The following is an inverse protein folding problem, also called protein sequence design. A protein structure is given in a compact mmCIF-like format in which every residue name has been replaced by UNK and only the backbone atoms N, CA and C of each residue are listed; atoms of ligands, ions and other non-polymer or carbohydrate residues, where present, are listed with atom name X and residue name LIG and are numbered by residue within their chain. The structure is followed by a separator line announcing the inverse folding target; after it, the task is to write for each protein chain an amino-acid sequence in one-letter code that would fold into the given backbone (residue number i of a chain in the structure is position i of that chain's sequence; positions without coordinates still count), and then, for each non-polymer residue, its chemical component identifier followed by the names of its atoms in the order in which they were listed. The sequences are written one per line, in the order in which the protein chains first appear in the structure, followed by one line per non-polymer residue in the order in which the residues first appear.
data_IF_758451984643
#
_entry.id   IF_758451984643
#
_cell.length_a   1.000
_cell.length_b   1.000
_cell.length_c   1.000
_cell.angle_alpha   90.00
_cell.angle_beta   90.00
_cell.angle_gamma   90.00
#
_symmetry.space_group_name_H-M   'P 1'
#
loop_
_entity.id
_entity.type
_entity.pdbx_description
1 polymer ?
#
# COMPACT_ATOMS: atom_id res chain seq x y z
N UNK A 1 -1.74 17.49 5.16
CA UNK A 1 -2.13 17.54 6.02
C UNK A 1 -0.89 16.90 6.70
N UNK A 2 0.25 17.76 7.41
CA UNK A 2 1.23 17.56 7.70
C UNK A 2 1.45 16.62 9.17
N UNK A 3 1.95 15.39 9.45
CA UNK A 3 1.50 14.81 9.93
C UNK A 3 2.33 14.90 11.33
N UNK A 4 1.46 15.05 12.62
CA UNK A 4 2.20 15.66 13.98
C UNK A 4 3.48 14.50 14.32
N UNK A 5 4.15 15.10 14.07
CA UNK A 5 5.78 15.10 14.53
C UNK A 5 5.97 15.63 16.04
N UNK A 6 7.00 15.22 17.07
CA UNK A 6 7.40 15.81 17.71
C UNK A 6 8.37 17.35 16.95
N UNK A 7 8.61 18.55 17.81
CA UNK A 7 9.63 18.98 17.28
C UNK A 7 11.27 18.82 17.50
N UNK A 8 11.48 18.59 16.35
CA UNK A 8 13.18 18.32 16.53
C UNK A 8 14.03 18.74 17.04
N UNK A 9 13.81 20.58 17.18
CA UNK A 9 14.75 21.03 18.31
C UNK A 9 14.48 20.46 19.86
N UNK A 10 13.50 19.70 20.12
CA UNK A 10 13.18 19.31 21.46
C UNK A 10 13.67 18.09 21.46
N UNK A 11 14.62 18.45 22.77
CA UNK A 11 15.91 17.28 23.51
C UNK A 11 15.61 17.26 25.34
N UNK A 12 15.64 16.09 25.73
CA UNK A 12 15.35 15.83 27.51
C UNK A 12 16.55 15.70 28.11
N UNK A 13 17.24 16.32 28.94
CA UNK A 13 18.40 15.93 30.02
C UNK A 13 17.64 15.78 31.14
N UNK A 14 17.79 14.52 31.88
CA UNK A 14 16.94 14.16 32.94
C UNK A 14 15.69 14.07 33.19
N UNK A 15 15.25 15.08 33.95
CA UNK A 15 13.69 15.40 33.91
C UNK A 15 12.89 16.30 33.25
N UNK A 16 13.95 17.32 32.86
CA UNK A 16 13.86 19.02 32.02
C UNK A 16 14.16 18.64 30.25
N UNK A 17 13.34 19.03 30.08
CA UNK A 17 13.40 19.63 28.37
C UNK A 17 13.66 21.08 28.17
N UNK A 18 14.53 21.08 26.26
CA UNK A 18 15.00 21.94 26.07
C UNK A 18 15.18 21.92 25.01
N UNK A 19 15.19 23.43 24.40
CA UNK A 19 14.78 23.64 23.04
C UNK A 19 16.28 24.57 22.34
N UNK A 20 16.72 23.64 21.35
CA UNK A 20 17.53 24.00 20.65
C UNK A 20 17.38 25.12 19.79
N UNK A 21 16.46 25.38 19.26
CA UNK A 21 15.88 26.76 18.81
C UNK A 21 15.99 27.69 19.73
N UNK A 22 16.05 28.12 20.61
CA UNK A 22 16.37 28.38 21.61
C UNK A 22 17.38 28.53 22.63
N UNK A 23 18.25 28.41 22.11
CA UNK A 23 19.73 28.11 22.08
C UNK A 23 19.85 27.80 23.93
N UNK A 24 19.78 26.59 23.63
CA UNK A 24 19.26 25.30 24.76
C UNK A 24 18.51 26.22 26.59
N UNK A 25 17.84 27.11 25.60
CA UNK A 25 16.73 27.29 27.22
C UNK A 25 15.65 25.93 27.59
N UNK A 26 15.66 25.55 28.74
CA UNK A 26 14.54 24.95 29.24
C UNK A 26 13.13 25.06 28.80
N UNK A 27 12.34 24.00 28.50
CA UNK A 27 10.84 24.50 27.93
C UNK A 27 10.36 23.19 29.08
N UNK A 28 9.01 23.60 28.73
CA UNK A 28 8.13 22.68 29.48
C UNK A 28 7.06 21.69 27.75
N UNK A 29 7.26 21.39 27.18
CA UNK A 29 6.46 20.50 26.40
C UNK A 29 4.56 20.28 26.52
N UNK A 30 4.20 20.50 27.76
CA UNK A 30 2.89 20.55 27.79
C UNK A 30 2.30 22.18 27.80
N UNK A 31 3.11 23.83 28.05
CA UNK A 31 2.55 24.12 27.59
C UNK A 31 3.51 25.25 26.06
N UNK A 32 3.93 24.85 25.87
CA UNK A 32 5.04 24.93 24.30
C UNK A 32 4.05 23.69 23.00
N UNK A 33 3.85 24.34 22.01
CA UNK A 33 3.84 23.52 21.08
C UNK A 33 4.84 22.60 20.17
N UNK A 34 5.35 22.01 21.42
CA UNK A 34 6.42 21.40 21.02
C UNK A 34 6.03 19.81 20.25
N UNK A 35 5.16 19.07 21.24
CA UNK A 35 4.46 17.86 20.54
C UNK A 35 3.59 17.41 19.72
N UNK A 36 2.93 18.60 19.26
CA UNK A 36 1.80 18.33 18.35
C UNK A 36 1.66 19.36 17.07
N UNK A 37 2.48 20.66 17.40
CA UNK A 37 2.18 21.64 16.37
C UNK A 37 3.38 22.26 16.23
N UNK A 38 4.65 21.85 16.38
CA UNK A 38 5.97 22.51 16.25
C UNK A 38 6.47 23.65 15.44
N UNK A 39 5.26 23.35 13.87
CA UNK A 39 5.52 24.24 12.49
C UNK A 39 4.83 25.69 12.93
N UNK A 40 4.08 25.76 13.96
CA UNK A 40 3.56 26.95 14.54
C UNK A 40 4.60 27.56 15.41
N UNK A 41 5.16 26.83 15.90
CA UNK A 41 6.52 27.80 16.92
C UNK A 41 7.08 28.77 16.32
N UNK A 42 7.21 29.93 17.53
CA UNK A 42 8.49 31.15 16.77
C UNK A 42 10.07 30.61 16.90
N UNK A 43 10.44 29.84 17.41
CA UNK A 43 11.58 29.10 17.42
C UNK A 43 12.14 28.67 16.30
N UNK A 44 11.28 27.71 16.02
CA UNK A 44 10.63 26.84 14.96
C UNK A 44 11.24 27.91 13.47
N UNK A 45 10.25 29.10 13.17
CA UNK A 45 10.24 29.48 12.33
C UNK A 45 11.35 30.32 12.50
N UNK A 46 11.90 30.90 12.78
CA UNK A 46 13.05 31.81 12.95
C UNK A 46 14.16 30.98 12.37
N UNK A 47 14.54 29.80 13.18
CA UNK A 47 15.40 29.01 12.71
C UNK A 47 15.85 28.57 11.26
N UNK A 48 14.13 28.04 10.68
CA UNK A 48 13.96 27.53 9.31
C UNK A 48 14.39 28.96 8.51
N UNK A 49 14.05 30.15 8.80
CA UNK A 49 14.54 31.44 7.98
C UNK A 49 15.73 31.91 8.14
N UNK A 50 16.85 31.06 9.23
CA UNK A 50 18.14 31.25 8.97
C UNK A 50 18.74 30.22 8.41
N UNK A 51 18.25 28.86 8.66
CA UNK A 51 18.81 27.88 7.41
C UNK A 51 18.49 28.58 5.98
N UNK A 52 17.33 29.09 5.71
CA UNK A 52 17.76 29.18 4.29
C UNK A 52 18.32 30.63 4.04
N UNK A 53 19.01 31.37 4.61
CA UNK A 53 20.31 31.82 4.84
C UNK A 53 21.32 31.49 4.58
N UNK A 54 21.95 30.38 5.22
CA UNK A 54 23.53 29.79 4.78
C UNK A 54 23.44 29.31 3.19
N UNK A 55 24.22 30.37 2.45
CA UNK A 55 24.79 29.68 1.61
C UNK A 55 25.94 29.10 1.92
N UNK A 56 26.31 27.95 1.05
CA UNK A 56 27.12 26.91 1.04
C UNK A 56 28.29 27.57 0.80
N UNK A 57 29.39 27.83 1.34
CA UNK A 57 31.24 28.09 1.47
C UNK A 57 32.01 27.63 2.27
N UNK A 58 32.49 27.10 1.88
CA UNK A 58 33.87 26.78 2.24
C UNK A 58 34.01 25.46 3.87
N UNK A 59 34.04 24.66 2.93
CA UNK A 59 35.35 23.72 2.67
C UNK A 59 36.75 24.01 2.20
N UNK A 60 37.97 23.78 2.42
CA UNK A 60 39.30 24.27 2.30
C UNK A 60 39.95 26.06 2.56
N UNK A 61 40.19 26.14 3.89
CA UNK A 61 41.29 26.42 4.02
C UNK A 61 42.08 26.05 5.75
N UNK A 62 43.42 25.55 5.76
CA UNK A 62 43.93 25.34 6.51
C UNK A 62 44.75 26.90 7.30
N UNK A 63 45.43 27.40 8.23
CA UNK A 63 45.45 28.64 8.35
C UNK A 63 47.23 29.28 8.23
N UNK A 64 46.70 30.33 8.51
CA UNK A 64 48.34 30.80 8.54
C UNK A 64 48.50 31.53 10.02
N UNK A 65 49.66 31.74 10.36
CA UNK A 65 50.57 31.97 11.45
C UNK A 65 51.20 33.16 11.33
N UNK A 66 50.84 34.22 12.33
CA UNK A 66 52.07 34.98 12.81
C UNK A 66 51.17 35.75 13.98
N UNK A 67 51.23 36.49 15.34
CA UNK A 67 52.96 36.63 15.59
C UNK A 67 52.08 37.15 17.04
N UNK A 68 53.21 36.81 18.15
CA UNK A 68 52.71 37.06 19.45
C UNK A 68 53.01 38.15 19.64
N UNK A 69 52.23 38.77 20.89
CA UNK A 69 52.59 40.12 21.64
C UNK A 69 52.40 39.78 23.17
N UNK A 70 53.44 39.20 24.35
CA UNK A 70 53.85 39.14 25.19
C UNK A 70 52.67 40.25 25.98
N UNK A 71 52.12 39.93 27.25
CA UNK A 71 51.95 40.42 28.88
C UNK A 71 52.32 39.41 29.72
N UNK A 72 53.25 39.70 30.62
CA UNK A 72 53.68 39.34 32.01
C UNK A 72 52.94 38.42 33.12
N UNK A 73 52.86 37.03 33.37
CA UNK A 73 53.04 36.99 35.03
C UNK A 73 52.22 37.15 35.97
N UNK A 74 51.64 35.56 35.86
CA UNK A 74 51.12 35.45 37.74
C UNK A 74 51.01 34.37 37.90
N UNK A 75 51.62 33.31 38.49
CA UNK A 75 52.01 32.20 39.46
C UNK A 75 51.02 31.24 39.21
N UNK A 76 51.79 30.25 39.40
CA UNK A 76 51.36 28.46 39.32
C UNK A 76 50.69 27.93 40.51
N UNK A 77 49.48 27.46 40.27
CA UNK A 77 48.75 26.99 40.80
C UNK A 77 48.48 25.62 39.98
N UNK A 78 48.03 24.52 40.99
CA UNK A 78 47.99 23.08 40.27
C UNK A 78 46.27 23.04 39.94
N UNK A 79 47.21 22.11 38.73
CA UNK A 79 45.67 21.69 37.45
C UNK A 79 45.00 20.83 38.56
N UNK A 80 43.84 20.74 38.49
CA UNK A 80 42.58 20.07 38.30
C UNK A 80 42.26 18.71 37.89
N UNK A 81 43.46 17.46 37.76
CA UNK A 81 42.86 16.41 36.76
C UNK A 81 41.54 16.95 36.41
N UNK A 82 41.75 16.73 34.92
CA UNK A 82 40.58 16.50 34.28
C UNK A 82 39.92 14.72 34.44
N UNK A 83 38.41 14.90 34.84
CA UNK A 83 37.81 13.27 34.59
C UNK A 83 38.03 12.47 33.53
N UNK A 84 38.17 11.78 33.63
CA UNK A 84 38.82 10.99 32.27
C UNK A 84 37.37 11.28 31.15
N UNK A 85 37.41 10.89 30.25
CA UNK A 85 36.89 11.12 28.76
C UNK A 85 35.65 9.83 28.96
N UNK A 86 34.66 10.12 29.00
CA UNK A 86 33.81 9.16 29.29
C UNK A 86 33.52 8.64 27.94
N UNK A 87 33.34 7.76 27.73
CA UNK A 87 32.96 7.03 25.97
C UNK A 87 32.02 7.53 25.48
N UNK A 88 31.92 8.21 24.92
CA UNK A 88 30.58 9.46 24.41
C UNK A 88 29.85 7.97 23.14
N UNK A 89 28.87 7.85 23.73
CA UNK A 89 27.62 6.85 23.58
C UNK A 89 26.90 8.08 22.66
N UNK A 90 27.32 8.08 21.50
CA UNK A 90 26.65 8.57 20.44
C UNK A 90 25.87 7.42 19.66
N UNK A 91 24.62 7.47 19.95
CA UNK A 91 23.34 6.51 19.51
C UNK A 91 23.89 6.25 17.91
N UNK A 92 23.34 4.99 17.52
CA UNK A 92 23.50 4.70 16.25
C UNK A 92 22.94 5.36 15.16
N UNK A 93 22.38 6.97 14.94
CA UNK A 93 21.60 7.68 14.53
C UNK A 93 21.16 7.75 12.89
N UNK A 94 22.51 7.25 12.14
CA UNK A 94 22.64 6.68 10.74
C UNK A 94 22.30 5.67 10.83
N UNK A 95 21.95 4.76 11.79
CA UNK A 95 21.26 3.11 11.38
C UNK A 95 19.64 3.53 10.93
N UNK A 96 19.33 4.06 12.35
CA UNK A 96 18.50 4.85 11.92
C UNK A 96 17.69 5.68 10.44
N UNK A 97 18.37 6.86 10.56
CA UNK A 97 18.42 7.16 9.50
C UNK A 97 18.09 6.46 7.78
N UNK A 98 18.96 5.63 7.55
CA UNK A 98 18.85 4.26 6.73
C UNK A 98 17.97 3.58 6.47
N UNK A 99 17.20 3.36 7.76
CA UNK A 99 15.80 2.41 8.36
C UNK A 99 14.89 3.22 7.58
N UNK A 100 14.46 4.78 8.22
CA UNK A 100 13.74 5.49 8.10
C UNK A 100 13.41 5.79 6.13
N UNK A 101 15.02 5.96 5.80
CA UNK A 101 15.14 5.75 4.02
C UNK A 101 14.53 4.49 3.29
N UNK A 102 14.74 3.45 4.17
CA UNK A 102 14.60 1.95 3.07
C UNK A 102 13.21 2.27 3.76
N UNK A 103 12.37 2.42 4.62
CA UNK A 103 11.06 2.09 4.54
C UNK A 103 10.12 3.17 3.76
N UNK A 104 11.12 4.34 3.54
CA UNK A 104 9.89 5.17 2.55
C UNK A 104 9.81 4.72 1.22
N UNK A 105 11.13 4.12 0.81
CA UNK A 105 11.56 3.64 -0.01
C UNK A 105 10.63 2.00 -0.57
N UNK A 106 10.02 1.41 0.55
CA UNK A 106 9.56 0.82 0.99
C UNK A 106 8.19 0.83 0.26
N UNK A 107 7.60 2.36 0.73
CA UNK A 107 6.13 2.58 0.61
C UNK A 107 5.90 3.00 -0.87
N UNK A 108 6.71 4.00 -1.42
CA UNK A 108 7.02 3.78 -3.07
C UNK A 108 6.90 2.82 -3.94
N UNK A 109 7.93 1.57 -3.59
CA UNK A 109 7.43 0.51 -3.88
C UNK A 109 6.34 -0.09 -3.92
N UNK A 110 5.67 -0.09 -3.17
CA UNK A 110 4.42 -1.09 -2.68
C UNK A 110 3.23 -0.04 -3.44
N UNK A 111 3.20 1.65 -3.48
CA UNK A 111 1.97 2.87 -4.27
C UNK A 111 2.54 1.83 -6.02
N UNK A 112 3.88 1.92 -6.40
CA UNK A 112 3.61 1.11 -7.42
C UNK A 112 3.08 -0.14 -8.02
N UNK A 113 3.56 -0.80 -6.95
CA UNK A 113 3.10 -2.09 -7.24
C UNK A 113 1.67 -2.40 -7.23
N UNK A 114 1.17 -1.69 -6.29
CA UNK A 114 -0.46 -1.19 -6.02
C UNK A 114 -1.43 -0.85 -7.61
N UNK A 115 -0.75 0.46 -7.98
CA UNK A 115 -0.89 0.94 -9.31
C UNK A 115 -1.40 -0.48 -10.29
N UNK A 116 0.38 -0.56 -10.48
CA UNK A 116 0.08 -1.72 -11.76
C UNK A 116 -0.19 -2.67 -11.51
N UNK A 117 -0.38 -3.36 -10.52
CA UNK A 117 -1.61 -4.43 -9.93
C UNK A 117 -3.06 -4.29 -10.14
N UNK A 118 -3.33 -2.94 -9.78
CA UNK A 118 -4.59 -2.64 -10.35
C UNK A 118 -5.27 -2.68 -11.67
N UNK A 119 -4.25 -2.04 -12.59
CA UNK A 119 -3.72 -2.32 -14.38
C UNK A 119 -4.13 -3.64 -14.70
N UNK A 120 -3.30 -4.60 -14.19
CA UNK A 120 -3.51 -6.06 -14.19
C UNK A 120 -4.61 -6.28 -14.06
N UNK A 121 -4.93 -6.35 -12.60
CA UNK A 121 -6.67 -6.60 -12.67
C UNK A 121 -7.72 -6.33 -13.55
N UNK A 122 -7.76 -5.16 -13.85
CA UNK A 122 -8.63 -4.52 -14.90
C UNK A 122 -8.71 -5.29 -15.97
N UNK A 123 -7.74 -5.16 -16.48
CA UNK A 123 -6.83 -5.85 -17.90
C UNK A 123 -7.39 -8.02 -18.02
N UNK A 124 -7.30 -8.15 -16.27
CA UNK A 124 -7.55 -9.41 -16.23
C UNK A 124 -9.19 -9.72 -16.45
N UNK A 125 -9.96 -9.28 -15.54
CA UNK A 125 -11.51 -9.53 -16.08
C UNK A 125 -11.65 -9.07 -16.94
N UNK A 126 -11.39 -7.96 -18.06
CA UNK A 126 -11.64 -7.90 -19.32
C UNK A 126 -11.07 -9.37 -20.53
N UNK A 127 -10.18 -9.80 -20.30
CA UNK A 127 -9.41 -11.12 -20.68
C UNK A 127 -10.21 -12.18 -20.68
N UNK A 128 -10.67 -12.24 -19.47
CA UNK A 128 -11.25 -13.38 -18.61
C UNK A 128 -12.53 -13.63 -19.17
N UNK A 129 -13.60 -12.56 -18.95
CA UNK A 129 -14.72 -12.32 -19.63
C UNK A 129 -14.46 -12.62 -20.90
N UNK A 130 -13.91 -12.30 -22.31
CA UNK A 130 -13.77 -12.57 -23.63
C UNK A 130 -13.58 -14.31 -23.55
N UNK A 131 -12.62 -14.87 -22.75
CA UNK A 131 -11.80 -16.40 -23.17
C UNK A 131 -13.49 -17.22 -22.52
N UNK A 132 -13.97 -16.72 -21.42
CA UNK A 132 -15.60 -17.28 -21.12
C UNK A 132 -16.52 -17.08 -21.98
N UNK A 133 -16.92 -16.21 -22.76
CA UNK A 133 -17.60 -15.91 -24.00
C UNK A 133 -17.01 -17.02 -25.04
N UNK A 134 -16.26 -17.04 -25.52
CA UNK A 134 -15.34 -17.44 -26.80
C UNK A 134 -15.53 -19.28 -26.51
N UNK A 135 -15.33 -19.51 -24.58
CA UNK A 135 -15.41 -20.97 -24.78
C UNK A 135 -16.59 -21.55 -24.41
N UNK A 136 -18.14 -20.50 -24.09
CA UNK A 136 -19.17 -20.80 -24.50
C UNK A 136 -19.99 -20.95 -25.89
N UNK A 137 -19.24 -20.30 -27.28
CA UNK A 137 -19.45 -20.23 -27.93
C UNK A 137 -18.93 -21.76 -28.97
N UNK A 138 -17.76 -21.90 -28.12
CA UNK A 138 -16.93 -23.88 -29.15
C UNK A 138 -18.01 -24.37 -27.94
N UNK A 139 -18.03 -24.37 -26.66
CA UNK A 139 -19.54 -25.71 -26.38
C UNK A 139 -20.74 -25.95 -27.21
N UNK A 140 -20.97 -24.20 -27.25
CA UNK A 140 -22.72 -24.47 -28.49
C UNK A 140 -22.06 -25.16 -29.90
N UNK A 141 -20.92 -24.75 -30.04
CA UNK A 141 -21.02 -25.30 -31.55
C UNK A 141 -20.44 -26.98 -31.80
N UNK A 142 -20.17 -27.08 -30.42
CA UNK A 142 -19.47 -28.56 -30.03
C UNK A 142 -20.73 -29.42 -30.24
N UNK A 143 -21.62 -29.23 -29.07
CA UNK A 143 -23.10 -29.40 -28.78
C UNK A 143 -23.95 -29.44 -29.94
N UNK A 144 -23.93 -28.87 -31.63
CA UNK A 144 -24.18 -28.27 -32.44
C UNK A 144 -23.86 -29.65 -33.31
N UNK A 145 -22.35 -30.25 -33.58
CA UNK A 145 -21.83 -30.77 -34.38
C UNK A 145 -22.47 -32.18 -33.83
N UNK A 146 -22.48 -32.45 -32.75
CA UNK A 146 -22.80 -33.49 -31.78
C UNK A 146 -24.48 -34.29 -32.18
N UNK A 147 -25.18 -33.08 -32.11
CA UNK A 147 -26.57 -33.55 -33.04
C UNK A 147 -27.20 -33.70 -34.10
N UNK A 148 -25.69 -33.10 -35.17
CA UNK A 148 -25.96 -33.50 -36.48
C UNK A 148 -24.84 -34.45 -36.80
N UNK A 149 -24.22 -35.27 -36.11
CA UNK A 149 -23.93 -36.67 -35.84
C UNK A 149 -24.74 -37.45 -35.86
N UNK A 150 -25.97 -37.04 -34.62
CA UNK A 150 -26.43 -37.96 -34.37
C UNK A 150 -27.85 -37.89 -35.43
N UNK A 151 -28.26 -37.19 -35.82
CA UNK A 151 -29.22 -36.52 -37.08
C UNK A 151 -28.84 -37.77 -38.17
N UNK A 152 -27.45 -37.76 -38.47
CA UNK A 152 -26.82 -38.48 -39.23
C UNK A 152 -26.55 -40.05 -39.59
N UNK A 153 -26.56 -40.07 -37.90
CA UNK A 153 -26.60 -42.08 -38.07
C UNK A 153 -27.97 -42.33 -38.05
N UNK A 154 -29.07 -41.40 -37.63
CA UNK A 154 -30.33 -41.86 -37.87
C UNK A 154 -30.65 -41.97 -39.37
N UNK A 155 -30.23 -41.08 -40.60
CA UNK A 155 -30.69 -40.79 -41.45
C UNK A 155 -29.95 -42.14 -42.05
N UNK A 156 -28.48 -42.80 -42.05
CA UNK A 156 -27.98 -43.97 -42.49
C UNK A 156 -28.63 -45.04 -42.07
N UNK A 157 -29.47 -45.13 -40.91
CA UNK A 157 -30.10 -46.30 -39.90
C UNK A 157 -31.72 -46.46 -41.14
N UNK A 158 -31.98 -45.56 -41.07
CA UNK A 158 -33.35 -45.38 -41.89
C UNK A 158 -33.26 -45.41 -43.42
N UNK A 159 -31.82 -45.98 -44.15
CA UNK A 159 -31.41 -46.17 -45.27
C UNK A 159 -31.51 -44.52 -46.03
N UNK A 160 -31.73 -43.50 -45.66
CA UNK A 160 -31.41 -41.97 -46.68
C UNK A 160 -30.35 -41.81 -47.10
N UNK A 161 -29.60 -42.41 -46.49
CA UNK A 161 -27.58 -41.68 -47.64
C UNK A 161 -27.07 -43.47 -47.33
N UNK A 162 -26.60 -43.30 -47.87
CA UNK A 162 -25.69 -44.39 -48.70
C UNK A 162 -24.34 -44.77 -47.23
N UNK A 163 -23.75 -45.84 -47.05
CA UNK A 163 -22.88 -46.41 -46.29
C UNK A 163 -21.43 -45.26 -46.55
N UNK A 164 -21.02 -44.96 -47.49
CA UNK A 164 -20.07 -44.05 -48.10
C UNK A 164 -20.16 -42.87 -48.06
N UNK A 165 -21.69 -42.24 -48.11
CA UNK A 165 -21.56 -40.90 -48.01
C UNK A 165 -21.88 -40.54 -46.55
N UNK A 166 -22.14 -41.25 -45.38
CA UNK A 166 -21.96 -41.31 -44.18
C UNK A 166 -20.81 -41.11 -43.81
N UNK A 167 -19.95 -42.34 -44.34
CA UNK A 167 -18.58 -42.24 -43.43
C UNK A 167 -17.45 -41.16 -43.53
N UNK A 168 -17.74 -40.45 -44.90
CA UNK A 168 -17.14 -39.30 -45.65
C UNK A 168 -17.74 -38.23 -44.44
N UNK A 169 -19.20 -38.16 -44.60
CA UNK A 169 -20.05 -37.07 -43.62
C UNK A 169 -19.40 -36.86 -41.97
N UNK A 170 -19.41 -38.35 -41.70
CA UNK A 170 -19.11 -38.69 -40.06
C UNK A 170 -17.75 -38.20 -39.64
N UNK A 171 -16.86 -38.68 -40.81
CA UNK A 171 -15.41 -37.96 -41.04
C UNK A 171 -15.19 -36.74 -40.87
N UNK A 172 -15.89 -35.74 -41.77
CA UNK A 172 -15.90 -34.25 -41.44
C UNK A 172 -16.32 -33.82 -40.34
N UNK A 173 -17.14 -34.35 -39.60
CA UNK A 173 -17.86 -34.15 -38.16
C UNK A 173 -17.31 -33.89 -37.01
N UNK A 174 -16.54 -35.64 -37.53
CA UNK A 174 -15.29 -36.24 -36.22
C UNK A 174 -14.06 -35.28 -36.00
N UNK A 175 -13.60 -34.88 -37.68
CA UNK A 175 -12.41 -33.42 -37.38
C UNK A 175 -12.97 -32.35 -37.10
N UNK A 176 -13.54 -31.97 -37.38
CA UNK A 176 -14.72 -30.35 -36.96
C UNK A 176 -14.98 -30.72 -35.71
N UNK A 177 -15.46 -32.00 -34.47
CA UNK A 177 -15.24 -31.99 -33.41
C UNK A 177 -13.96 -31.95 -32.59
N UNK A 178 -13.01 -32.51 -33.36
CA UNK A 178 -11.43 -32.90 -32.91
C UNK A 178 -10.97 -31.19 -32.20
N UNK A 179 -10.56 -30.74 -33.65
CA UNK A 179 -10.57 -29.04 -33.81
C UNK A 179 -11.38 -28.32 -32.74
N UNK A 180 -12.49 -27.97 -32.60
CA UNK A 180 -13.11 -27.22 -31.59
C UNK A 180 -12.80 -27.90 -30.30
N UNK A 181 -13.05 -29.11 -30.11
CA UNK A 181 -12.97 -29.77 -28.37
C UNK A 181 -11.02 -29.10 -27.88
N UNK A 182 -9.98 -29.57 -28.75
CA UNK A 182 -9.00 -29.02 -28.67
C UNK A 182 -8.90 -27.47 -28.34
N UNK A 183 -9.67 -26.49 -29.12
CA UNK A 183 -9.46 -25.25 -29.09
C UNK A 183 -9.99 -25.08 -27.58
N UNK A 184 -11.40 -25.42 -27.44
CA UNK A 184 -11.83 -25.19 -26.09
C UNK A 184 -10.95 -25.91 -24.94
N UNK A 185 -10.17 -26.65 -24.99
CA UNK A 185 -9.18 -27.26 -23.84
C UNK A 185 -8.04 -26.01 -23.78
N UNK A 186 -7.30 -25.97 -25.15
CA UNK A 186 -6.67 -24.23 -24.84
C UNK A 186 -6.97 -23.18 -24.44
N UNK A 187 -8.07 -22.69 -24.69
CA UNK A 187 -8.75 -21.59 -24.16
C UNK A 187 -9.23 -21.77 -22.21
N UNK A 188 -9.56 -22.81 -22.19
CA UNK A 188 -9.54 -23.13 -20.55
C UNK A 188 -8.29 -23.06 -20.10
N UNK A 189 -7.16 -23.89 -20.51
CA UNK A 189 -6.32 -24.40 -19.84
C UNK A 189 -5.30 -22.82 -19.89
N UNK A 190 -5.49 -22.02 -20.89
CA UNK A 190 -4.78 -20.64 -20.66
C UNK A 190 -5.71 -19.34 -19.81
N UNK A 191 -6.73 -20.05 -19.39
CA UNK A 191 -8.05 -19.10 -18.21
C UNK A 191 -7.72 -19.45 -16.78
N UNK A 192 -7.27 -20.75 -16.86
CA UNK A 192 -6.66 -21.37 -15.82
C UNK A 192 -5.58 -20.73 -15.21
N UNK A 193 -4.16 -20.93 -16.16
CA UNK A 193 -3.06 -20.16 -16.00
C UNK A 193 -2.83 -18.66 -16.15
N UNK A 194 -3.54 -17.52 -16.21
CA UNK A 194 -4.16 -16.05 -16.26
C UNK A 194 -4.81 -16.16 -14.38
N UNK A 195 -5.30 -17.32 -14.34
CA UNK A 195 -5.95 -16.93 -12.86
C UNK A 195 -5.42 -17.25 -11.90
N UNK A 196 -4.94 -17.92 -12.21
CA UNK A 196 -3.46 -18.50 -11.08
C UNK A 196 -2.47 -17.59 -11.18
N UNK A 197 -1.71 -16.63 -12.00
CA UNK A 197 -1.15 -15.82 -12.13
C UNK A 197 -1.56 -14.09 -11.45
N UNK A 198 -3.00 -14.05 -11.58
CA UNK A 198 -3.45 -12.85 -11.34
C UNK A 198 -4.36 -12.67 -9.95
N UNK A 199 -4.83 -13.94 -9.80
CA UNK A 199 -5.54 -13.78 -8.15
C UNK A 199 -4.92 -13.85 -6.87
N UNK A 200 -3.63 -14.26 -6.61
CA UNK A 200 -2.97 -13.50 -5.67
C UNK A 200 -3.14 -12.13 -5.72
N UNK A 201 -2.88 -11.24 -6.93
CA UNK A 201 -2.69 -9.64 -7.00
C UNK A 201 -3.46 -9.40 -6.34
N UNK A 202 -4.90 -9.74 -7.09
CA UNK A 202 -6.02 -9.25 -7.05
C UNK A 202 -6.74 -9.77 -5.43
N UNK A 203 -6.12 -10.50 -4.61
CA UNK A 203 -6.40 -10.39 -3.10
C UNK A 203 -5.44 -9.60 -2.58
N UNK A 204 -4.18 -9.65 -2.44
CA UNK A 204 -3.87 -8.58 -2.25
C UNK A 204 -3.85 -7.23 -2.52
N UNK A 205 -4.33 -6.77 -3.07
CA UNK A 205 -4.90 -5.57 -3.22
C UNK A 205 -6.14 -5.26 -2.93
N UNK A 206 -6.68 -6.13 -2.87
CA UNK A 206 -8.49 -6.17 -1.98
C UNK A 206 -8.60 -6.00 -0.80
N UNK A 207 -7.30 -7.53 0.23
CA UNK A 207 -7.50 -6.92 1.12
C UNK A 207 -6.56 -5.52 1.75
N UNK A 208 -6.03 -4.84 1.03
CA UNK A 208 -5.42 -3.99 1.22
C UNK A 208 -6.31 -2.45 1.10
N UNK A 209 -7.38 -2.70 0.63
CA UNK A 209 -8.50 -1.61 0.44
C UNK A 209 -9.26 -2.10 1.24
N UNK A 210 -9.74 -2.84 1.81
CA UNK A 210 -10.51 -3.71 2.67
C UNK A 210 -10.56 -2.99 4.01
N UNK A 211 -9.04 -3.41 4.57
CA UNK A 211 -8.38 -2.88 5.80
C UNK A 211 -9.15 -1.48 6.29
N UNK A 212 -8.39 -0.51 5.53
CA UNK A 212 -8.40 0.86 5.86
C UNK A 212 -10.57 1.39 5.23
N UNK A 213 -11.08 0.69 4.95
CA UNK A 213 -12.47 0.91 4.63
C UNK A 213 -12.83 1.01 5.62
N UNK A 214 -12.82 -0.41 5.92
CA UNK A 214 -13.75 -1.07 7.22
C UNK A 214 -13.07 -0.07 8.71
N UNK A 215 -12.08 0.61 8.70
CA UNK A 215 -11.67 1.03 9.54
C UNK A 215 -12.54 2.60 9.62
N UNK A 216 -12.61 3.18 8.60
CA UNK A 216 -13.53 4.16 8.22
C UNK A 216 -14.85 3.97 8.38
N UNK A 217 -15.06 3.06 8.21
CA UNK A 217 -16.69 2.65 8.54
C UNK A 217 -17.07 2.51 9.78
N UNK A 218 -16.05 1.54 10.87
CA UNK A 218 -16.24 1.27 11.80
C UNK A 218 -15.64 3.01 12.71
N UNK A 219 -14.95 4.08 12.40
CA UNK A 219 -15.50 5.54 12.87
C UNK A 219 -16.10 6.01 12.40
N UNK A 220 -16.83 6.11 11.62
CA UNK A 220 -18.04 6.62 11.19
C UNK A 220 -19.59 6.07 12.23
N UNK A 221 -19.26 4.78 12.06
CA UNK A 221 -20.58 4.38 13.89
C UNK A 221 -20.41 4.38 15.50
N UNK A 222 -18.62 5.08 15.54
CA UNK A 222 -18.19 5.53 16.85
C UNK A 222 -18.76 7.06 16.68
N UNK A 223 -18.81 7.67 15.74
CA UNK A 223 -19.28 9.01 15.59
C UNK A 223 -21.07 9.10 15.61
N UNK A 224 -21.80 7.94 14.94
CA UNK A 224 -22.99 7.87 14.54
C UNK A 224 -23.85 7.88 16.22
N UNK A 225 -22.89 6.95 16.68
CA UNK A 225 -23.19 6.64 18.34
C UNK A 225 -22.82 7.94 18.78
N UNK A 226 -21.89 9.15 19.27
CA UNK A 226 -21.85 10.27 19.98
C UNK A 226 -22.70 10.57 19.48
N UNK A 227 -23.24 10.98 18.31
CA UNK A 227 -24.56 11.51 17.85
C UNK A 227 -25.65 11.45 18.51
N UNK A 228 -26.28 10.40 18.15
CA UNK A 228 -27.14 9.70 19.37
C UNK A 228 -27.31 9.63 20.97
N UNK A 229 -25.47 10.00 21.54
CA UNK A 229 -25.47 10.36 22.69
C UNK A 229 -25.96 11.89 23.04
N UNK A 230 -25.58 12.80 22.19
CA UNK A 230 -25.91 14.29 22.25
C UNK A 230 -27.22 14.69 21.83
N UNK A 231 -27.99 13.40 21.32
CA UNK A 231 -29.12 13.85 20.82
C UNK A 231 -29.53 14.27 19.34
N UNK A 232 -28.47 14.89 18.59
CA UNK A 232 -28.17 15.43 17.18
C UNK A 232 -29.35 14.44 16.17
N UNK A 233 -29.38 13.13 16.45
CA UNK A 233 -30.04 12.54 15.75
C UNK A 233 -31.34 11.92 16.10
N UNK A 234 -32.25 11.28 15.47
CA UNK A 234 -33.66 10.58 16.07
C UNK A 234 -33.05 9.01 15.94
N UNK A 235 -33.60 8.27 17.12
CA UNK A 235 -33.41 6.88 17.00
C UNK A 235 -33.25 6.20 15.93
N UNK A 236 -34.71 6.42 15.44
CA UNK A 236 -34.88 5.71 13.99
C UNK A 236 -34.01 6.04 12.61
N UNK A 237 -33.38 7.12 13.04
CA UNK A 237 -32.32 7.24 12.14
C UNK A 237 -30.95 6.99 12.45
N UNK A 238 -31.13 6.96 13.41
CA UNK A 238 -29.13 6.18 14.05
C UNK A 238 -29.90 4.49 13.62
N UNK A 239 -30.80 3.95 13.63
CA UNK A 239 -30.84 2.37 13.64
C UNK A 239 -30.43 1.93 12.31
N UNK A 240 -31.35 2.91 10.95
CA UNK A 240 -30.98 2.77 9.68
C UNK A 240 -29.79 2.71 9.49
N UNK A 241 -28.71 4.03 9.42
CA UNK A 241 -28.03 4.53 9.51
C UNK A 241 -27.03 3.11 9.77
N UNK A 242 -26.95 3.08 11.25
CA UNK A 242 -25.98 1.41 12.12
C UNK A 242 -26.38 0.32 10.97
N UNK A 243 -27.61 0.01 10.85
CA UNK A 243 -27.96 -0.91 9.93
C UNK A 243 -27.10 -0.77 8.72
N UNK A 244 -27.02 -0.30 7.98
CA UNK A 244 -26.13 0.32 6.49
C UNK A 244 -24.95 -0.15 6.93
N UNK A 245 -23.63 0.54 7.95
CA UNK A 245 -22.57 0.81 8.19
C UNK A 245 -22.41 -0.56 8.74
N UNK A 246 -23.45 -1.55 9.31
CA UNK A 246 -22.48 -2.84 9.58
C UNK A 246 -23.32 -3.74 8.61
N UNK A 247 -23.95 -3.78 7.66
CA UNK A 247 -24.21 -4.40 6.98
C UNK A 247 -23.04 -4.10 5.86
N UNK A 248 -22.29 -2.92 5.78
CA UNK A 248 -21.04 -3.18 4.70
C UNK A 248 -19.85 -3.32 4.89
N UNK A 249 -19.84 -3.11 6.63
CA UNK A 249 -18.71 -3.66 6.99
C UNK A 249 -18.51 -5.03 7.02
N UNK A 250 -19.98 -6.03 7.57
CA UNK A 250 -19.55 -7.40 6.90
C UNK A 250 -19.67 -7.94 5.91
N UNK A 251 -20.03 -7.26 4.84
CA UNK A 251 -19.48 -7.75 3.32
C UNK A 251 -17.61 -7.20 3.21
N UNK A 252 -17.59 -6.56 3.29
CA UNK A 252 -15.45 -6.19 3.28
C UNK A 252 -15.36 -7.02 4.17
N UNK A 253 -15.66 -7.66 5.38
CA UNK A 253 -15.29 -8.69 6.40
C UNK A 253 -15.13 -9.67 5.37
N UNK A 254 -15.80 -10.03 4.91
CA UNK A 254 -16.34 -11.35 4.15
C UNK A 254 -15.50 -11.49 2.80
N UNK A 255 -15.40 -10.19 2.42
CA UNK A 255 -14.19 -10.26 0.77
C UNK A 255 -13.31 -10.23 1.47
N UNK A 256 -12.02 -9.98 2.95
CA UNK A 256 -11.19 -9.97 3.17
C UNK A 256 -11.15 -11.31 3.42
N UNK A 257 -12.02 -12.37 4.05
CA UNK A 257 -11.77 -13.58 4.22
C UNK A 257 -11.80 -14.27 3.28
N UNK A 258 -12.46 -13.80 2.32
CA UNK A 258 -12.72 -14.97 1.32
C UNK A 258 -11.30 -14.57 0.00
N UNK A 259 -10.65 -13.69 0.26
CA UNK A 259 -9.32 -13.75 0.35
C UNK A 259 -8.25 -14.05 0.42
N UNK A 260 -8.30 -13.93 2.39
CA UNK A 260 -7.11 -15.00 3.08
C UNK A 260 -7.13 -15.96 2.89
N UNK A 261 -8.14 -16.94 2.50
CA UNK A 261 -8.49 -18.13 2.21
C UNK A 261 -7.66 -18.55 1.02
#
# INVERSE_FOLDING_TARGET
MASAGVCPGLYRVGSRFYCRYAKDAEVDPAFMPCVMDYWNCEFYKRWKAEEGKRPQALEAAQPPVVEAAAVEVARPEPAPTSPPAQPSLLPPTEDVEELIQRAAELGKLWESYEREARAVIDAWEEVRARLRREIQSLEKSIDAYVAELERLEVKARVGTISEEEFRDLKASIDAELAERTRLKDELEKKLSDLDRVVLPHFKRVKAAEAKPEIAKLRLALAKLDQKLKSGEISRDVYERLRSELEDRIKRLERIREEVEE
#
